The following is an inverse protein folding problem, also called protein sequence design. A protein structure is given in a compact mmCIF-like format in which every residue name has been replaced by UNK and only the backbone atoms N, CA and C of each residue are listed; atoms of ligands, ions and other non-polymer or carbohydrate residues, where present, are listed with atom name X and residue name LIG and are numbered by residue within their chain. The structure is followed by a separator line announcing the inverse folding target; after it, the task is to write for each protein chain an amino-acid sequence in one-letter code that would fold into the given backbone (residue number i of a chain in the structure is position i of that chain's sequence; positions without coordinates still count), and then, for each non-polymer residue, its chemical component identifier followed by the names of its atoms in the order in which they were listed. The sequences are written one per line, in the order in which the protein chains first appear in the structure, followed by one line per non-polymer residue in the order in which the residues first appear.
data_IF_743464668006
#
_entry.id   IF_743464668006
#
_cell.length_a   1.000
_cell.length_b   1.000
_cell.length_c   1.000
_cell.angle_alpha   90.00
_cell.angle_beta   90.00
_cell.angle_gamma   90.00
#
_symmetry.space_group_name_H-M   'P 1'
#
loop_
_entity.id
_entity.type
_entity.pdbx_description
1 polymer ?
#
# COMPACT_ATOMS: atom_id res chain seq x y z
N UNK A 1 98.55 19.07 15.36
CA UNK A 1 98.09 18.86 13.71
C UNK A 1 98.51 17.71 13.35
N UNK A 2 99.36 17.20 12.95
CA UNK A 2 99.72 16.12 12.44
C UNK A 2 98.50 15.29 13.17
N UNK A 3 98.33 14.60 14.05
CA UNK A 3 97.58 13.63 14.39
C UNK A 3 95.64 13.92 13.64
N UNK A 4 95.51 15.21 13.78
CA UNK A 4 94.69 15.69 13.05
C UNK A 4 94.09 15.65 11.59
N UNK A 5 95.32 15.84 10.94
CA UNK A 5 95.52 15.15 8.75
C UNK A 5 95.40 13.71 9.37
N UNK A 6 96.14 13.21 10.29
CA UNK A 6 96.05 11.40 10.14
C UNK A 6 94.49 11.29 9.95
N UNK A 7 93.86 11.86 10.81
CA UNK A 7 92.43 11.29 11.11
C UNK A 7 91.48 11.84 10.47
N UNK A 8 91.69 12.36 9.31
CA UNK A 8 90.79 13.52 8.33
C UNK A 8 91.41 12.32 6.80
N UNK A 9 92.43 11.70 6.95
CA UNK A 9 93.03 10.91 5.92
C UNK A 9 92.11 9.58 6.31
N UNK A 10 92.03 9.19 7.28
CA UNK A 10 91.46 7.81 7.61
C UNK A 10 90.39 7.90 7.52
N UNK A 11 89.42 9.14 7.76
CA UNK A 11 88.13 9.14 7.64
C UNK A 11 87.72 9.25 6.06
N UNK A 12 88.60 9.90 5.18
CA UNK A 12 88.10 9.58 3.83
C UNK A 12 88.25 8.71 3.30
N UNK A 13 89.57 8.40 3.82
CA UNK A 13 89.38 6.31 3.18
C UNK A 13 88.52 5.61 3.65
N UNK A 14 88.34 6.06 4.44
CA UNK A 14 86.90 5.03 5.03
C UNK A 14 85.52 5.37 4.13
N UNK A 15 85.11 6.64 3.91
CA UNK A 15 84.58 7.11 3.07
C UNK A 15 84.10 6.96 1.73
N UNK A 16 85.60 6.52 1.04
CA UNK A 16 85.23 6.31 -0.51
C UNK A 16 85.45 4.82 -0.15
N UNK A 17 85.48 3.82 0.37
CA UNK A 17 85.51 2.47 0.44
C UNK A 17 84.09 2.03 1.48
N UNK A 18 83.59 3.35 1.86
CA UNK A 18 82.26 2.88 2.01
C UNK A 18 81.45 3.12 1.15
N UNK A 19 81.42 4.24 0.22
CA UNK A 19 81.13 4.68 -1.23
C UNK A 19 81.34 4.00 -2.20
N UNK A 20 82.37 2.98 -2.41
CA UNK A 20 82.70 1.99 -3.24
C UNK A 20 82.06 0.65 -3.19
N UNK A 21 81.25 0.36 -1.99
CA UNK A 21 81.06 -0.93 -1.17
C UNK A 21 79.26 -0.81 -1.78
N UNK A 22 79.21 0.72 -1.61
CA UNK A 22 77.32 0.94 -1.35
C UNK A 22 77.33 0.87 -3.37
N UNK A 23 78.22 1.40 -3.83
CA UNK A 23 78.03 1.72 -5.10
C UNK A 23 77.67 0.54 -5.92
N UNK A 24 78.55 -1.04 -5.88
CA UNK A 24 78.55 -1.47 -5.74
C UNK A 24 76.95 -2.87 -5.72
N UNK A 25 76.65 -2.22 -4.61
CA UNK A 25 75.32 -2.76 -3.93
C UNK A 25 73.84 -2.23 -4.84
N UNK A 26 74.29 -1.00 -4.82
CA UNK A 26 72.99 0.02 -4.98
C UNK A 26 72.18 -0.41 -5.83
N UNK A 27 72.32 -1.21 -7.37
CA UNK A 27 71.45 -2.10 -8.25
C UNK A 27 70.71 -3.03 -7.34
N UNK A 28 71.11 -3.69 -6.68
CA UNK A 28 70.55 -4.28 -5.55
C UNK A 28 69.42 -4.25 -4.29
N UNK A 29 69.62 -3.29 -4.41
CA UNK A 29 69.21 -2.17 -2.99
C UNK A 29 68.41 -1.81 -3.71
N UNK A 30 68.00 -1.03 -4.53
CA UNK A 30 67.36 -0.22 -5.48
C UNK A 30 66.07 -1.31 -5.95
N UNK A 31 66.56 -2.82 -6.61
CA UNK A 31 65.68 -3.35 -6.99
C UNK A 31 64.74 -3.96 -5.89
N UNK A 32 65.52 -4.39 -4.59
CA UNK A 32 64.12 -4.65 -3.61
C UNK A 32 63.94 -3.51 -2.91
N UNK A 33 64.18 -2.55 -2.69
CA UNK A 33 63.18 -1.42 -2.30
C UNK A 33 62.07 -0.78 -3.14
N UNK A 34 62.50 -1.60 -4.65
CA UNK A 34 61.17 -1.37 -5.41
C UNK A 34 60.54 -2.32 -5.35
N UNK A 35 61.08 -3.51 -5.12
CA UNK A 35 59.88 -4.94 -4.60
C UNK A 35 59.39 -4.58 -3.65
N UNK A 36 59.31 -3.92 -2.32
CA UNK A 36 59.12 -3.29 -0.65
C UNK A 36 57.63 -2.84 -1.40
N UNK A 37 58.39 -1.47 -2.27
CA UNK A 37 57.31 -0.86 -2.72
C UNK A 37 55.83 -0.78 -3.43
N UNK A 38 56.30 -1.71 -4.58
CA UNK A 38 55.35 -2.43 -5.30
C UNK A 38 54.32 -3.29 -4.63
N UNK A 39 55.24 -4.11 -3.67
CA UNK A 39 54.35 -5.55 -2.73
C UNK A 39 53.42 -4.58 -1.70
N UNK A 40 53.71 -3.33 -1.13
CA UNK A 40 53.07 -2.54 -0.26
C UNK A 40 52.14 -1.46 -1.34
N UNK A 41 51.94 -1.05 -2.15
CA UNK A 41 51.45 -0.73 -3.49
C UNK A 41 50.10 -1.69 -3.27
N UNK A 42 50.21 -2.86 -3.96
CA UNK A 42 49.78 -4.45 -4.39
C UNK A 42 48.83 -4.51 -3.53
N UNK A 43 49.16 -4.55 -1.96
CA UNK A 43 48.69 -4.54 -0.80
C UNK A 43 47.36 -3.51 -0.26
N UNK A 44 47.91 -2.21 -0.71
CA UNK A 44 46.90 -1.60 -0.89
C UNK A 44 45.54 -1.00 -1.76
N UNK A 45 45.93 -1.44 -2.54
CA UNK A 45 45.47 -1.20 -3.83
C UNK A 45 44.56 -2.43 -3.26
N UNK A 46 44.32 -3.37 -3.17
CA UNK A 46 43.45 -4.78 -3.56
C UNK A 46 42.42 -4.34 -1.89
N UNK A 47 43.12 -3.94 -0.76
CA UNK A 47 42.49 -3.31 0.65
C UNK A 47 41.53 -2.59 0.12
N UNK A 48 41.97 -1.49 -0.74
CA UNK A 48 41.13 -0.38 -1.16
C UNK A 48 39.90 -0.91 -1.99
N UNK A 49 40.15 -1.62 -2.78
CA UNK A 49 39.22 -2.45 -3.60
C UNK A 49 38.09 -3.29 -3.23
N UNK A 50 38.42 -4.05 -2.29
CA UNK A 50 37.90 -4.92 -1.60
C UNK A 50 36.62 -3.97 -0.28
N UNK A 51 37.35 -2.76 0.06
CA UNK A 51 36.49 -2.21 1.22
C UNK A 51 35.41 -1.32 -0.08
N UNK A 52 36.04 -0.90 -1.10
CA UNK A 52 34.96 0.16 -2.13
C UNK A 52 34.05 -1.18 -2.57
N UNK A 53 34.22 -2.39 -2.84
CA UNK A 53 33.18 -3.44 -2.90
C UNK A 53 32.38 -3.30 -1.86
N UNK A 54 33.36 -3.65 -0.85
CA UNK A 54 31.94 -3.66 0.47
C UNK A 54 31.35 -2.50 0.72
N UNK A 55 31.40 -1.57 1.01
CA UNK A 55 30.90 0.10 0.80
C UNK A 55 29.89 -0.50 -0.71
N UNK A 56 29.61 -0.35 -1.28
CA UNK A 56 29.37 -0.22 -2.54
C UNK A 56 27.59 -1.34 -2.30
N UNK A 57 28.49 -2.86 -1.61
CA UNK A 57 27.22 -3.73 -1.83
C UNK A 57 26.61 -3.57 -0.16
N UNK A 58 26.88 -2.72 0.36
CA UNK A 58 26.05 -1.93 1.54
C UNK A 58 24.99 -1.14 0.90
N UNK A 59 25.28 -0.34 0.19
CA UNK A 59 24.51 0.96 -0.34
C UNK A 59 23.53 -0.08 -0.94
N UNK A 60 24.00 -1.22 -1.79
CA UNK A 60 22.63 -1.59 -2.79
C UNK A 60 21.79 -2.51 -1.90
N UNK A 61 22.57 -2.89 -0.82
CA UNK A 61 21.55 -3.85 0.20
C UNK A 61 20.49 -2.50 0.68
N UNK A 62 21.10 -1.75 1.52
CA UNK A 62 20.02 -0.62 2.07
C UNK A 62 18.92 -0.26 1.08
N UNK A 63 19.55 0.38 0.23
CA UNK A 63 18.43 0.48 -1.23
C UNK A 63 17.33 -0.51 -1.23
N UNK A 64 18.00 -1.49 -1.89
CA UNK A 64 16.87 -2.70 -1.75
C UNK A 64 16.10 -2.85 -0.27
N UNK A 65 16.72 -2.68 0.36
CA UNK A 65 15.78 -2.66 1.93
C UNK A 65 14.73 -1.55 1.96
N UNK A 66 15.53 -0.37 1.43
CA UNK A 66 14.17 0.87 1.40
C UNK A 66 12.95 0.44 0.26
N UNK A 67 13.26 0.19 -0.56
CA UNK A 67 12.22 -0.03 -1.79
C UNK A 67 11.58 -1.11 -0.90
N UNK A 68 11.99 -2.69 -0.65
CA UNK A 68 10.94 -3.42 -0.09
C UNK A 68 10.22 -3.33 0.88
N UNK A 69 10.83 -2.37 1.81
CA UNK A 69 10.21 -1.60 3.00
C UNK A 69 8.91 -0.37 2.46
N UNK A 70 9.00 0.48 1.27
CA UNK A 70 8.21 0.98 0.51
C UNK A 70 7.31 0.41 -0.53
N UNK A 71 7.57 -0.80 -0.87
CA UNK A 71 6.67 -1.87 -1.25
C UNK A 71 5.39 -2.18 -0.46
N UNK A 72 6.28 -2.57 0.59
CA UNK A 72 5.35 -3.40 1.42
C UNK A 72 4.26 -1.93 2.17
N UNK A 73 4.45 -0.94 2.35
CA UNK A 73 3.77 0.26 2.48
C UNK A 73 2.64 0.51 1.60
N UNK A 74 2.99 0.32 0.40
CA UNK A 74 2.29 0.93 -0.71
C UNK A 74 1.24 -0.46 -0.96
N UNK A 75 2.07 -1.85 -0.80
CA UNK A 75 0.52 -2.81 -0.66
C UNK A 75 0.13 -2.59 0.61
N UNK A 76 0.01 -2.58 1.77
CA UNK A 76 -0.57 -1.73 3.34
C UNK A 76 -1.54 -1.47 2.48
N UNK A 77 -1.47 -0.05 2.28
CA UNK A 77 -2.20 1.07 2.12
C UNK A 77 -3.18 1.01 1.18
N UNK A 78 -2.93 0.26 0.15
CA UNK A 78 -3.77 -0.75 -1.33
C UNK A 78 -4.90 -1.43 -0.51
N UNK A 79 -4.57 -2.53 0.33
CA UNK A 79 -5.26 -3.58 1.01
C UNK A 79 -6.35 -2.73 1.57
N UNK A 80 -5.89 -1.51 3.03
CA UNK A 80 -6.73 -0.89 3.32
C UNK A 80 -7.36 -0.21 2.24
N UNK A 81 -7.29 0.83 1.53
CA UNK A 81 -8.46 1.28 0.34
C UNK A 81 -9.27 0.56 -0.34
N UNK A 82 -9.03 -0.69 -0.50
CA UNK A 82 -9.68 -1.60 -0.87
C UNK A 82 -10.80 -1.96 0.33
N UNK A 83 -10.06 -2.17 0.94
CA UNK A 83 -11.71 -2.82 2.13
C UNK A 83 -12.37 -2.01 2.37
N UNK A 84 -11.57 -0.56 2.82
CA UNK A 84 -12.69 0.66 3.16
C UNK A 84 -13.28 1.21 1.80
N UNK A 85 -13.58 0.98 0.28
CA UNK A 85 -13.92 1.11 -0.90
C UNK A 85 -14.71 0.03 -0.69
N UNK A 86 -14.68 -1.13 -0.45
CA UNK A 86 -15.92 -2.59 -0.49
C UNK A 86 -16.69 -2.37 0.47
N UNK A 87 -16.32 -1.45 1.83
CA UNK A 87 -17.29 -1.27 3.16
C UNK A 87 -18.48 0.05 2.52
N UNK A 88 -17.60 1.09 1.48
CA UNK A 88 -18.77 2.09 1.43
C UNK A 88 -19.68 1.57 0.41
N UNK A 89 -19.42 0.47 -0.66
CA UNK A 89 -20.23 0.33 -0.91
C UNK A 89 -20.83 -1.16 -0.91
N UNK A 90 -20.57 -1.79 -0.25
CA UNK A 90 -21.78 -2.46 0.59
C UNK A 90 -22.79 -1.68 1.66
N UNK A 91 -22.42 -0.63 2.50
CA UNK A 91 -23.38 0.42 2.75
C UNK A 91 -24.17 0.77 1.85
N UNK A 92 -23.89 1.25 0.56
CA UNK A 92 -24.31 2.29 -0.61
C UNK A 92 -25.39 1.19 -0.96
N UNK A 93 -25.21 0.03 -1.06
CA UNK A 93 -26.24 -0.62 -1.98
C UNK A 93 -27.18 -0.89 -0.93
N UNK A 94 -26.87 -1.55 0.29
CA UNK A 94 -28.09 -1.91 1.83
C UNK A 94 -28.71 -0.49 1.71
N UNK A 95 -27.96 0.57 1.27
CA UNK A 95 -29.09 1.70 1.44
C UNK A 95 -30.13 2.15 0.45
N UNK A 96 -29.36 1.48 -0.67
CA UNK A 96 -30.29 1.24 -2.25
C UNK A 96 -31.40 0.15 -2.39
N UNK A 97 -31.35 -1.06 -1.75
CA UNK A 97 -32.11 -2.27 -1.55
C UNK A 97 -32.99 -1.13 -0.15
N UNK A 98 -32.87 -0.85 0.68
CA UNK A 98 -33.60 -0.36 2.01
C UNK A 98 -34.68 0.73 1.37
N UNK A 99 -34.37 1.49 0.36
CA UNK A 99 -34.89 2.60 -0.57
C UNK A 99 -35.54 1.84 -1.29
N UNK A 100 -35.32 1.08 -2.39
CA UNK A 100 -36.52 0.01 -2.85
C UNK A 100 -37.62 -0.87 -2.31
N UNK A 101 -37.18 -1.31 -0.74
CA UNK A 101 -38.19 -1.70 -0.48
C UNK A 101 -39.14 -0.90 0.04
N UNK A 102 -38.51 0.01 0.68
CA UNK A 102 -39.76 1.29 0.83
C UNK A 102 -40.63 1.14 -0.10
N UNK A 103 -39.97 1.92 -1.10
CA UNK A 103 -40.74 2.16 -2.55
C UNK A 103 -41.79 0.92 -2.75
N UNK A 104 -41.51 -0.40 -2.40
CA UNK A 104 -42.29 -1.24 -3.04
C UNK A 104 -43.14 -1.23 -1.88
N UNK A 105 -43.00 -1.44 -0.87
CA UNK A 105 -44.07 -1.12 0.53
C UNK A 105 -45.47 -0.14 0.06
N UNK A 106 -44.79 0.66 -0.21
CA UNK A 106 -45.37 1.87 -0.06
C UNK A 106 -46.53 1.90 -1.79
N UNK A 107 -46.23 1.24 -2.73
CA UNK A 107 -46.74 0.78 -4.24
C UNK A 107 -47.84 -0.47 -3.18
N UNK A 108 -47.28 -1.25 -2.99
CA UNK A 108 -48.31 -2.29 -2.12
C UNK A 108 -49.42 -1.65 -0.89
N UNK A 109 -48.97 -1.07 -0.53
CA UNK A 109 -50.16 -0.40 0.19
C UNK A 109 -50.71 0.72 -0.32
N UNK A 110 -50.94 1.59 -1.34
CA UNK A 110 -51.64 1.76 -2.39
C UNK A 110 -52.40 1.49 -3.41
N UNK A 111 -51.82 0.17 -3.38
CA UNK A 111 -52.73 -0.71 -4.41
C UNK A 111 -53.80 -1.22 -3.23
N UNK A 112 -53.80 -1.87 -2.29
CA UNK A 112 -54.28 -2.53 -1.30
C UNK A 112 -55.45 -1.33 -0.71
N UNK A 113 -55.06 0.36 -0.63
CA UNK A 113 -56.05 1.17 -0.66
C UNK A 113 -56.96 1.10 -1.45
N UNK A 114 -56.43 1.52 -3.19
CA UNK A 114 -57.59 1.44 -4.31
C UNK A 114 -58.32 0.09 -4.53
N UNK A 115 -57.81 -1.44 -3.87
CA UNK A 115 -59.01 -1.80 -3.74
C UNK A 115 -60.13 -1.78 -2.85
N UNK A 116 -59.89 -1.41 -1.13
CA UNK A 116 -60.48 -1.10 -0.89
C UNK A 116 -62.03 0.20 -0.84
N UNK A 117 -61.40 1.40 -1.70
CA UNK A 117 -61.63 2.17 -2.35
C UNK A 117 -62.70 1.16 -3.73
N UNK A 118 -62.18 0.45 -4.32
CA UNK A 118 -63.29 0.47 -5.12
C UNK A 118 -64.65 -0.60 -4.80
N UNK A 119 -63.88 -1.44 -3.37
CA UNK A 119 -65.37 -2.01 -2.81
C UNK A 119 -65.72 -1.48 -1.90
N UNK A 120 -65.51 -0.55 -1.41
CA UNK A 120 -66.66 0.41 -0.40
C UNK A 120 -67.19 0.93 -1.67
N UNK A 121 -66.95 1.60 -2.82
CA UNK A 121 -67.31 2.11 -4.01
C UNK A 121 -68.60 0.89 -4.49
N UNK A 122 -68.28 -0.11 -4.87
CA UNK A 122 -69.33 -1.06 -5.08
C UNK A 122 -70.40 -1.85 -3.95
N UNK A 123 -70.03 -1.87 -2.59
CA UNK A 123 -70.54 -1.69 -1.65
C UNK A 123 -72.05 -0.53 -1.54
N UNK A 124 -71.38 0.83 -1.60
CA UNK A 124 -72.01 1.98 -1.41
C UNK A 124 -73.47 1.81 -2.42
N UNK A 125 -72.69 1.43 -3.97
CA UNK A 125 -73.85 1.30 -4.87
C UNK A 125 -74.70 0.18 -4.88
N UNK A 126 -74.40 -0.89 -4.43
CA UNK A 126 -75.16 -1.90 -4.38
C UNK A 126 -76.12 -1.67 -3.18
N UNK A 127 -75.90 -1.03 -2.16
CA UNK A 127 -76.90 -0.37 -0.83
C UNK A 127 -78.04 0.75 -1.47
N UNK A 128 -77.17 1.86 -2.12
CA UNK A 128 -77.88 2.18 -3.24
C UNK A 128 -79.30 1.64 -3.90
N UNK A 129 -79.11 0.98 -4.54
CA UNK A 129 -79.56 0.05 -5.40
C UNK A 129 -81.01 -0.42 -4.78
N UNK A 130 -80.43 -0.96 -3.16
CA UNK A 130 -81.84 -1.43 -2.33
C UNK A 130 -82.37 -0.45 -1.94
N UNK A 131 -82.11 0.31 -1.69
CA UNK A 131 -82.69 1.60 -1.33
C UNK A 131 -83.36 2.16 -2.19
N UNK A 132 -83.03 2.09 -3.33
CA UNK A 132 -83.59 2.88 -4.59
C UNK A 132 -84.75 1.89 -4.98
N UNK A 133 -84.86 0.64 -4.99
CA UNK A 133 -85.66 -0.70 -5.20
C UNK A 133 -85.75 -0.85 -6.71
N UNK A 134 -84.43 -0.67 -6.98
CA UNK A 134 -83.60 -1.26 -8.84
C UNK A 134 -83.68 -2.40 -8.57
N UNK A 135 -84.11 -3.13 -9.24
CA UNK A 135 -84.21 -4.92 -9.74
C UNK A 135 -84.99 -5.68 -8.83
N UNK A 136 -85.62 -5.14 -8.29
CA UNK A 136 -86.84 -5.80 -7.46
C UNK A 136 -86.10 -6.08 -6.22
N UNK A 137 -84.98 -5.58 -5.90
CA UNK A 137 -84.08 -5.79 -4.49
C UNK A 137 -84.63 -5.27 -3.06
N UNK A 138 -86.46 -4.64 -3.25
CA UNK A 138 -86.78 -4.76 -2.12
C UNK A 138 -88.07 -5.44 -2.16
N UNK A 139 -88.05 -6.61 -0.69
CA UNK A 139 -89.12 -7.46 -0.53
C UNK A 139 -90.39 -6.78 -0.34
N UNK A 140 -91.50 -6.87 -0.77
CA UNK A 140 -92.51 -6.69 -1.21
C UNK A 140 -93.25 -6.90 0.25
N UNK A 141 -93.31 -6.47 0.96
CA UNK A 141 -93.76 -5.92 2.30
C UNK A 141 -95.59 -6.45 1.73
N UNK A 142 -96.19 -6.97 2.69
CA UNK A 142 -98.05 -7.10 2.20
C UNK A 142 -98.41 -7.15 3.71
N UNK A 143 -98.61 -5.21 4.05
CA UNK A 143 -99.55 -5.69 5.34
C UNK A 143 -100.69 -5.56 5.10
N UNK A 144 -101.18 -6.65 6.12
CA UNK A 144 -102.83 -7.26 6.10
C UNK A 144 -103.19 -5.81 7.39
N UNK A 145 -104.22 -5.04 6.92
CA UNK A 145 -104.55 -4.41 8.55
C UNK A 145 -105.66 -4.93 8.90
N UNK A 146 -105.49 -4.96 10.16
CA UNK A 146 -105.97 -5.52 10.94
C UNK A 146 -106.94 -4.30 11.82
N UNK A 147 -108.24 -4.29 11.00
CA UNK A 147 -109.08 -3.39 12.02
C UNK A 147 -109.42 -3.87 13.31
N UNK A 148 -109.28 -2.62 14.13
CA UNK A 148 -108.80 -2.54 15.31
C UNK A 148 -110.66 -2.46 16.08
N UNK A 149 -110.93 -3.76 16.51
CA UNK A 149 -112.76 -3.47 17.04
C UNK A 149 -112.46 -3.43 18.99
#
# INVERSE_FOLDING_TARGET
MVEEEAAKRIEELVQKRVEEELEKRKEEIEAEVQRRVEEAKRAMERQMMEEMEWRQAKLREEEKRREEEERKKREELERIMEENNRKIEEAQKKLAEERLAMVEEQRLMEEERQRMRKEHEKRAKEEQKKILGKNNSRPKLCFTLKSAT
#
